data_IF_235701689710
#
_entry.id   IF_235701689710
#
_cell.length_a   1.000
_cell.length_b   1.000
_cell.length_c   1.000
_cell.angle_alpha   90.00
_cell.angle_beta   90.00
_cell.angle_gamma   90.00
#
_symmetry.space_group_name_H-M   'P 1'
#
loop_
_entity.id
_entity.type
_entity.pdbx_description
1 polymer ?
#
# COMPACT_ATOMS: atom_id res chain seq x y z
N UNK A 1 38.66 -11.54 4.81
CA UNK A 1 37.69 -11.01 4.84
C UNK A 1 37.99 -10.51 6.42
N UNK A 2 37.71 -9.72 7.64
CA UNK A 2 37.39 -9.91 8.97
C UNK A 2 36.67 -9.91 9.54
N UNK A 3 36.06 -10.38 10.67
CA UNK A 3 35.03 -11.38 11.19
C UNK A 3 34.30 -9.89 11.39
N UNK A 4 34.93 -8.43 12.15
CA UNK A 4 34.61 -7.60 12.69
C UNK A 4 33.43 -7.26 11.22
N UNK A 5 33.88 -6.76 10.05
CA UNK A 5 33.40 -6.57 8.34
C UNK A 5 31.73 -7.72 8.30
N UNK A 6 32.25 -8.53 8.54
CA UNK A 6 30.96 -9.55 8.88
C UNK A 6 30.20 -9.47 9.27
N UNK A 7 30.20 -9.65 10.65
CA UNK A 7 29.43 -9.41 11.77
C UNK A 7 28.49 -8.00 11.51
N UNK A 8 29.39 -6.49 10.79
CA UNK A 8 28.91 -5.41 10.59
C UNK A 8 27.67 -5.55 9.27
N UNK A 9 28.03 -6.24 8.22
CA UNK A 9 26.91 -6.20 7.61
C UNK A 9 25.75 -6.96 7.55
N UNK A 10 26.18 -8.37 8.91
CA UNK A 10 24.81 -9.13 9.23
C UNK A 10 23.90 -8.35 10.44
N UNK A 11 24.65 -7.16 10.80
CA UNK A 11 23.73 -6.10 12.03
C UNK A 11 22.82 -5.86 10.78
N UNK A 12 23.20 -5.00 9.68
CA UNK A 12 22.72 -4.07 8.61
C UNK A 12 21.29 -4.74 7.99
N UNK A 13 21.29 -6.28 7.96
CA UNK A 13 20.45 -6.98 7.77
C UNK A 13 18.91 -7.04 8.84
N UNK A 14 18.88 -6.75 9.81
CA UNK A 14 18.18 -6.85 10.79
C UNK A 14 17.22 -5.55 10.85
N UNK A 15 17.48 -4.42 10.88
CA UNK A 15 16.97 -2.96 10.68
C UNK A 15 15.70 -2.79 9.40
N UNK A 16 16.86 -3.65 7.69
CA UNK A 16 16.16 -3.95 6.78
C UNK A 16 14.78 -4.55 6.52
N UNK A 17 14.93 -5.89 7.01
CA UNK A 17 13.75 -6.71 7.72
C UNK A 17 12.94 -6.10 8.35
N UNK A 18 13.36 -5.59 9.22
CA UNK A 18 12.54 -4.64 10.30
C UNK A 18 11.66 -3.66 9.25
N UNK A 19 11.86 -3.03 8.39
CA UNK A 19 11.42 -1.89 7.74
C UNK A 19 10.63 -2.36 6.59
N UNK A 20 10.96 -3.97 6.01
CA UNK A 20 9.85 -4.03 5.68
C UNK A 20 8.68 -4.91 6.06
N UNK A 21 8.75 -5.47 7.22
CA UNK A 21 7.98 -5.54 8.08
C UNK A 21 6.84 -4.36 8.68
N UNK A 22 7.47 -3.32 8.68
CA UNK A 22 6.62 -2.26 9.10
C UNK A 22 6.08 -1.54 7.66
N UNK A 23 6.10 -2.05 6.53
CA UNK A 23 5.63 -1.69 5.19
C UNK A 23 4.67 -2.40 5.25
N UNK A 24 4.65 -4.12 5.72
CA UNK A 24 3.64 -4.67 5.48
C UNK A 24 2.49 -4.77 6.98
N UNK A 25 2.90 -4.13 8.08
CA UNK A 25 2.10 -3.69 8.79
C UNK A 25 1.63 -2.27 8.87
N UNK A 26 1.43 -1.29 7.91
CA UNK A 26 1.01 -0.11 7.66
C UNK A 26 -0.05 -0.70 6.58
N UNK A 27 0.34 -1.71 5.46
CA UNK A 27 -0.67 -1.71 4.58
C UNK A 27 -1.52 -2.53 5.33
N UNK A 28 -1.33 -3.54 6.28
CA UNK A 28 -2.49 -4.27 6.59
C UNK A 28 -3.70 -3.12 7.44
N UNK A 29 -2.67 -2.12 8.48
CA UNK A 29 -3.62 -1.23 9.41
C UNK A 29 -4.50 -0.83 8.84
N UNK A 30 -4.42 -0.25 7.17
CA UNK A 30 -4.49 0.80 5.83
C UNK A 30 -6.48 0.15 6.20
N UNK A 31 -5.61 -1.45 4.82
CA UNK A 31 -6.77 -2.47 4.76
C UNK A 31 -7.71 -2.87 5.34
N UNK A 32 -7.08 -2.80 6.95
CA UNK A 32 -8.12 -3.16 7.93
C UNK A 32 -9.27 -2.28 9.00
N UNK A 33 -8.43 -1.15 8.11
CA UNK A 33 -9.85 0.13 8.60
C UNK A 33 -10.81 0.26 8.40
N UNK A 34 -11.85 0.72 8.90
CA UNK A 34 -13.58 0.85 8.64
C UNK A 34 -13.48 1.63 7.37
N UNK A 35 -12.80 3.17 7.21
CA UNK A 35 -12.69 4.25 6.02
C UNK A 35 -12.59 2.78 4.45
N UNK A 36 -11.35 2.20 5.03
CA UNK A 36 -11.07 1.46 3.76
C UNK A 36 -12.05 0.27 3.51
N UNK A 37 -12.76 -0.54 3.92
CA UNK A 37 -13.63 -1.28 4.08
C UNK A 37 -14.90 -1.03 3.70
N UNK A 38 -15.41 0.58 3.92
CA UNK A 38 -16.55 1.55 3.63
C UNK A 38 -16.23 1.78 2.15
N UNK A 39 -14.90 2.44 1.65
CA UNK A 39 -15.02 2.30 0.34
C UNK A 39 -14.82 1.12 -0.90
N UNK A 40 -14.71 0.43 0.23
CA UNK A 40 -14.76 -1.08 -0.74
C UNK A 40 -15.56 -1.82 -1.09
N UNK A 41 -16.59 -1.71 -0.05
CA UNK A 41 -17.99 -1.94 -0.34
C UNK A 41 -18.96 -0.74 -1.03
N UNK A 42 -18.57 0.43 -0.79
CA UNK A 42 -19.46 1.07 -2.05
C UNK A 42 -18.60 1.08 -3.22
N UNK A 43 -17.97 1.02 -3.24
CA UNK A 43 -17.15 0.55 -5.01
C UNK A 43 -18.05 -0.82 -5.39
N UNK A 44 -17.69 -1.74 -4.66
CA UNK A 44 -18.39 -3.14 -5.50
C UNK A 44 -20.07 -2.61 -5.85
N UNK A 45 -20.55 -1.89 -5.07
CA UNK A 45 -21.96 -1.61 -5.71
C UNK A 45 -22.10 -1.07 -7.15
N UNK A 46 -20.47 -0.79 -7.67
CA UNK A 46 -20.33 -0.08 -9.16
C UNK A 46 -19.68 -0.67 -10.25
N UNK A 47 -19.04 -2.30 -9.37
CA UNK A 47 -18.50 -3.40 -10.02
C UNK A 47 -17.18 -2.26 -9.90
N UNK A 48 -16.60 -1.99 -8.97
CA UNK A 48 -15.38 -1.36 -8.67
C UNK A 48 -14.68 -2.14 -7.51
N UNK A 49 -13.32 -1.86 -7.68
CA UNK A 49 -12.79 -1.75 -6.21
C UNK A 49 -11.24 -0.61 -6.24
N UNK A 50 -10.83 -0.21 -4.81
CA UNK A 50 -9.48 0.25 -5.14
C UNK A 50 -8.51 -0.44 -4.89
N UNK A 51 -7.71 -0.71 -6.28
CA UNK A 51 -6.57 -1.10 -6.23
C UNK A 51 -4.85 -0.76 -5.50
N UNK A 52 -4.33 -0.67 -3.92
CA UNK A 52 -3.76 -0.48 -3.43
C UNK A 52 -1.91 -0.06 -4.13
N UNK A 53 -1.86 -1.39 -5.02
CA UNK A 53 -0.62 -1.28 -5.51
C UNK A 53 -0.50 -0.23 -6.87
N UNK A 54 -1.80 0.37 -6.78
CA UNK A 54 -1.55 1.07 -8.08
C UNK A 54 -2.35 2.68 -7.98
N UNK A 55 -2.92 2.37 -6.58
CA UNK A 55 -3.30 3.80 -5.59
C UNK A 55 -4.86 4.13 -6.48
N UNK A 56 -5.44 3.11 -7.59
CA UNK A 56 -6.35 3.59 -8.38
C UNK A 56 -7.56 2.48 -8.41
N UNK A 57 -9.02 2.90 -9.14
CA UNK A 57 -9.80 2.22 -9.17
C UNK A 57 -9.78 2.18 -10.50
N UNK A 58 -10.20 0.38 -9.98
CA UNK A 58 -10.12 -0.75 -11.37
C UNK A 58 -11.86 -1.32 -11.04
N UNK A 59 -12.24 -1.81 -12.24
CA UNK A 59 -12.91 -2.84 -12.76
C UNK A 59 -13.04 -3.99 -11.54
N UNK A 60 -13.93 -4.61 -10.75
CA UNK A 60 -14.47 -5.32 -9.71
C UNK A 60 -14.59 -6.82 -10.73
N UNK A 61 -13.26 -7.67 -10.95
CA UNK A 61 -13.25 -9.00 -11.64
C UNK A 61 -13.16 -9.87 -10.36
N UNK A 62 -13.28 -11.28 -10.65
CA UNK A 62 -13.45 -12.25 -9.67
C UNK A 62 -12.03 -12.60 -9.33
N UNK A 63 -11.73 -12.15 -7.93
CA UNK A 63 -10.43 -12.70 -7.58
C UNK A 63 -9.28 -11.34 -7.62
N UNK A 64 -10.01 -10.06 -8.05
CA UNK A 64 -8.93 -9.02 -8.33
C UNK A 64 -8.09 -8.54 -6.89
N UNK A 65 -9.24 -8.59 -5.76
CA UNK A 65 -8.68 -7.89 -4.10
C UNK A 65 -7.76 -9.43 -4.07
N UNK A 66 -7.87 -10.54 -4.25
CA UNK A 66 -6.82 -11.23 -3.56
C UNK A 66 -5.13 -11.30 -4.06
N UNK A 67 -5.72 -11.06 -5.85
CA UNK A 67 -4.56 -11.01 -6.43
C UNK A 67 -4.17 -9.33 -5.86
N UNK A 68 -4.61 -8.60 -5.83
CA UNK A 68 -3.67 -7.28 -5.82
C UNK A 68 -3.28 -7.63 -4.10
N UNK A 69 -3.54 -8.08 -3.26
CA UNK A 69 -3.12 -8.82 -1.78
C UNK A 69 -1.81 -9.42 -1.94
N UNK A 70 -1.89 -10.07 -3.25
CA UNK A 70 -0.72 -11.21 -3.24
C UNK A 70 0.60 -9.97 -4.26
N UNK A 71 0.02 -9.73 -5.14
CA UNK A 71 1.07 -8.79 -5.87
C UNK A 71 2.20 -7.93 -4.97
N UNK A 72 0.84 -7.31 -3.69
CA UNK A 72 1.39 -6.02 -2.95
C UNK A 72 2.59 -7.15 -2.21
N UNK A 73 2.11 -8.35 -1.34
CA UNK A 73 2.82 -9.17 -0.59
C UNK A 73 4.41 -9.62 -1.42
N UNK A 74 4.12 -10.12 -2.50
CA UNK A 74 4.93 -10.63 -3.42
C UNK A 74 6.23 -9.47 -3.69
N UNK A 75 5.65 -8.22 -4.15
CA UNK A 75 6.92 -6.99 -4.34
C UNK A 75 7.53 -6.68 -3.14
N UNK A 76 6.63 -6.49 -1.88
CA UNK A 76 7.08 -6.44 -1.24
C UNK A 76 8.62 -7.34 -0.29
N UNK A 77 8.17 -8.46 -0.66
CA UNK A 77 9.17 -9.86 -0.16
C UNK A 77 10.27 -9.41 -1.33
N UNK A 78 10.29 -9.75 -2.26
CA UNK A 78 11.04 -9.22 -3.64
C UNK A 78 12.01 -8.09 -2.95
N UNK A 79 11.64 -6.78 -2.79
CA UNK A 79 12.24 -5.05 -2.63
C UNK A 79 13.18 -6.05 -1.32
N UNK A 80 12.61 -6.27 -0.24
CA UNK A 80 12.57 -6.29 1.12
C UNK A 80 13.69 -7.44 1.00
N UNK A 81 13.67 -8.67 0.43
CA UNK A 81 15.16 -9.58 0.48
C UNK A 81 16.57 -8.93 -0.32
N UNK A 82 15.87 -8.02 -1.41
CA UNK A 82 16.77 -7.22 -2.37
C UNK A 82 17.73 -6.37 -1.74
N UNK A 83 17.16 -5.51 -0.43
CA UNK A 83 17.55 -4.39 0.47
C UNK A 83 18.09 -5.28 1.52
N UNK A 84 17.34 -6.30 2.17
CA UNK A 84 18.27 -6.95 2.90
C UNK A 84 19.85 -7.46 2.70
N UNK A 85 19.59 -7.68 1.37
CA UNK A 85 21.01 -8.63 0.66
C UNK A 85 22.05 -6.96 0.70
N UNK A 86 21.39 -5.91 0.33
CA UNK A 86 22.80 -4.40 0.40
C UNK A 86 22.59 -4.12 1.76
N UNK A 87 22.26 -4.58 3.27
CA UNK A 87 22.45 -4.87 4.54
C UNK A 87 22.04 -2.74 4.83
N UNK A 88 23.10 -2.13 5.14
CA UNK A 88 22.77 -1.01 5.78
C UNK A 88 21.91 0.06 4.40
N UNK A 89 23.15 -0.12 3.34
CA UNK A 89 22.34 0.69 2.23
C UNK A 89 21.08 -0.03 1.66
N UNK A 90 20.36 -0.76 1.66
CA UNK A 90 19.31 -1.11 1.24
C UNK A 90 18.25 -0.74 2.98
N UNK A 91 19.02 -0.97 3.82
CA UNK A 91 17.89 -0.56 4.67
C UNK A 91 17.85 1.38 4.57
N UNK A 92 18.63 2.23 4.27
CA UNK A 92 18.27 3.28 3.86
C UNK A 92 17.58 3.78 2.61
N UNK A 93 17.70 2.64 1.78
CA UNK A 93 16.68 2.84 0.60
C UNK A 93 15.29 2.26 1.20
N UNK A 94 15.13 1.51 1.65
CA UNK A 94 13.39 1.08 2.48
C UNK A 94 13.11 1.89 3.15
N UNK A 95 13.69 2.52 4.14
CA UNK A 95 13.26 4.08 5.17
C UNK A 95 13.05 5.34 3.77
N UNK A 96 13.71 5.03 2.87
CA UNK A 96 12.93 6.25 1.72
C UNK A 96 11.88 5.74 1.46
N UNK A 97 11.86 4.35 0.52
CA UNK A 97 10.21 4.14 0.35
C UNK A 97 9.20 3.98 1.27
N UNK A 98 9.49 3.78 2.38
CA UNK A 98 8.91 4.14 3.32
C UNK A 98 7.98 5.45 3.41
N UNK A 99 8.84 6.23 3.91
CA UNK A 99 8.65 7.62 3.89
C UNK A 99 8.02 7.94 2.52
N UNK A 100 8.19 7.84 1.29
CA UNK A 100 8.07 7.91 0.05
C UNK A 100 6.69 7.13 0.28
N UNK A 101 6.21 6.35 0.55
CA UNK A 101 4.51 5.56 -0.08
C UNK A 101 4.00 6.24 0.83
N UNK A 102 4.29 6.62 2.05
CA UNK A 102 3.46 7.70 3.15
C UNK A 102 2.88 8.82 3.58
N UNK A 103 3.93 9.79 2.46
CA UNK A 103 3.87 11.28 2.92
C UNK A 103 4.16 11.90 1.43
N UNK A 104 4.97 11.24 0.51
CA UNK A 104 5.21 11.64 -0.92
C UNK A 104 4.37 10.99 -1.93
N UNK A 105 4.11 10.31 -1.70
CA UNK A 105 3.64 9.64 -3.35
C UNK A 105 2.06 9.12 -3.22
N UNK A 106 1.47 9.86 -2.29
CA UNK A 106 0.04 9.66 -1.70
C UNK A 106 -0.63 11.03 -3.05
N UNK A 107 -1.36 10.11 -4.58
CA UNK A 107 -1.62 10.97 -5.33
C UNK A 107 -3.07 11.67 -5.22
N UNK A 108 -2.91 12.80 -5.30
CA UNK A 108 -3.75 13.61 -5.23
C UNK A 108 -5.86 13.40 -5.40
N UNK A 109 -5.53 12.36 -6.30
CA UNK A 109 -6.56 11.30 -6.62
C UNK A 109 -6.67 10.48 -5.06
N UNK A 110 -6.05 9.65 -4.60
CA UNK A 110 -6.15 8.97 -3.09
C UNK A 110 -6.53 10.00 -2.00
N UNK A 111 -5.69 11.12 -2.17
CA UNK A 111 -6.23 12.20 -1.26
C UNK A 111 -7.76 12.78 -1.78
N UNK A 112 -8.11 12.64 -2.21
CA UNK A 112 -9.72 13.01 -2.33
C UNK A 112 -10.49 12.08 -2.59
N UNK A 113 -10.20 10.70 -2.98
CA UNK A 113 -11.27 9.72 -2.78
C UNK A 113 -11.41 9.13 -1.44
N UNK A 114 -10.03 9.32 -0.18
CA UNK A 114 -9.74 9.11 1.00
C UNK A 114 -10.71 10.31 1.83
N UNK A 115 -10.77 10.93 1.36
CA UNK A 115 -11.33 12.33 2.13
C UNK A 115 -12.45 12.67 1.89
N UNK A 116 -13.51 11.67 0.82
CA UNK A 116 -14.65 11.70 0.33
C UNK A 116 -15.65 11.03 0.83
N UNK A 117 -17.38 11.23 1.13
CA UNK A 117 -18.10 10.72 1.50
C UNK A 117 -17.99 9.16 1.32
N UNK A 118 -17.34 8.50 0.26
CA UNK A 118 -17.37 7.10 0.08
C UNK A 118 -16.61 6.16 1.32
N UNK A 119 -15.88 6.58 1.95
CA UNK A 119 -15.21 6.10 3.40
C UNK A 119 -16.29 6.52 4.45
N UNK A 120 -17.03 7.34 4.31
CA UNK A 120 -17.85 7.43 5.82
C UNK A 120 -19.21 6.92 6.07
N UNK A 121 -19.89 6.86 4.60
CA UNK A 121 -21.49 6.21 4.97
C UNK A 121 -21.72 5.31 3.90
N UNK A 122 -22.95 4.64 3.58
CA UNK A 122 -23.38 3.64 2.74
C UNK A 122 -24.09 4.69 1.54
N UNK A 123 -23.40 4.75 0.74
CA UNK A 123 -24.24 5.60 -0.99
C UNK A 123 -25.04 4.85 -1.97
N UNK A 124 -26.00 5.45 -2.52
CA UNK A 124 -26.67 4.78 -3.38
C UNK A 124 -25.41 4.91 -5.12
N UNK A 125 -25.31 4.02 -5.54
CA UNK A 125 -25.03 4.23 -7.45
C UNK A 125 -24.49 5.32 -7.65
N UNK A 126 -25.69 5.76 -8.03
CA UNK A 126 -25.83 6.96 -8.66
C UNK A 126 -24.50 8.41 -7.83
N UNK A 127 -24.99 8.34 -6.53
CA UNK A 127 -23.96 9.01 -5.94
C UNK A 127 -22.99 8.72 -5.83
N UNK A 128 -22.50 7.50 -5.57
CA UNK A 128 -20.91 7.34 -5.84
C UNK A 128 -19.77 7.68 -7.43
N UNK A 129 -20.92 7.53 -8.71
CA UNK A 129 -20.47 7.76 -9.74
C UNK A 129 -20.28 9.54 -9.44
N UNK A 130 -21.23 9.86 -9.41
CA UNK A 130 -20.87 11.40 -9.30
C UNK A 130 -19.48 11.67 -8.24
N UNK A 131 -19.28 10.97 -7.42
CA UNK A 131 -18.15 11.52 -6.00
C UNK A 131 -16.99 10.96 -6.93
N UNK A 132 -16.90 10.21 -7.70
CA UNK A 132 -16.32 9.60 -8.12
C UNK A 132 -15.64 10.25 -9.90
N UNK A 133 -16.51 11.16 -10.51
CA UNK A 133 -16.08 11.66 -11.83
C UNK A 133 -15.45 13.28 -11.11
N UNK A 134 -15.99 13.80 -9.72
CA UNK A 134 -15.48 14.88 -9.24
C UNK A 134 -13.81 14.54 -7.88
N UNK A 135 -13.81 13.29 -8.06
CA UNK A 135 -12.07 13.01 -7.59
C UNK A 135 -11.09 12.72 -9.15
N UNK A 136 -11.30 12.03 -9.89
CA UNK A 136 -10.80 12.13 -11.44
C UNK A 136 -10.96 13.83 -12.28
N UNK A 137 -11.63 14.28 -12.26
CA UNK A 137 -11.48 15.67 -12.61
C UNK A 137 -10.56 16.76 -11.79
#
# INVERSE_FOLDING_TARGET
MAPEMAASYIIGIFPSLATTGAHYWFHQKKTKSSAFQQLQKNLATVQKYWCESQSRILPLEENSRAQDHEAFKTSLYIMGSLFAFLSWVGFMFNMIVLASTRKLAISRFEQKVFASELCTKNLSAAEIEIILKDCEA
#
